data_IF_337573187996
#
_entry.id   IF_337573187996
#
_cell.length_a   1.000
_cell.length_b   1.000
_cell.length_c   1.000
_cell.angle_alpha   90.00
_cell.angle_beta   90.00
_cell.angle_gamma   90.00
#
_symmetry.space_group_name_H-M   'P 1'
#
loop_
_entity.id
_entity.type
_entity.pdbx_description
1 polymer ?
#
# COMPACT_ATOMS: atom_id res chain seq x y z
N UNK A 1 -17.20 -4.42 2.58
CA UNK A 1 -15.99 -4.98 3.19
C UNK A 1 -16.38 -4.70 4.68
N UNK A 2 -15.81 -5.14 5.87
CA UNK A 2 -15.88 -5.33 6.85
C UNK A 2 -15.00 -3.90 7.42
N UNK A 3 -15.45 -2.61 8.19
CA UNK A 3 -14.58 -1.60 8.45
C UNK A 3 -14.46 -1.79 9.94
N UNK A 4 -12.72 -1.31 10.02
CA UNK A 4 -12.26 -1.29 11.45
C UNK A 4 -11.86 0.50 12.00
N UNK A 5 -11.62 0.20 13.03
CA UNK A 5 -11.23 1.55 13.31
C UNK A 5 -9.82 2.07 13.05
N UNK A 6 -9.36 2.40 12.36
CA UNK A 6 -7.73 3.33 12.01
C UNK A 6 -7.11 3.52 13.21
N UNK A 7 -5.65 3.51 13.18
CA UNK A 7 -5.02 3.95 14.22
C UNK A 7 -4.41 5.52 14.85
N UNK A 8 -4.42 6.53 13.11
CA UNK A 8 -3.77 7.40 13.32
C UNK A 8 -5.35 8.40 12.62
N UNK A 9 -5.94 7.86 11.67
CA UNK A 9 -7.02 8.94 10.96
C UNK A 9 -8.49 8.19 11.66
N UNK A 10 -9.29 9.39 10.74
CA UNK A 10 -10.54 9.07 11.10
C UNK A 10 -11.17 8.50 9.70
N UNK A 11 -10.89 8.46 8.61
CA UNK A 11 -11.51 6.89 7.49
C UNK A 11 -10.77 5.73 7.98
N UNK A 12 -11.78 4.74 8.11
CA UNK A 12 -11.83 3.49 8.22
C UNK A 12 -10.80 2.45 7.84
N UNK A 13 -9.83 1.92 8.18
CA UNK A 13 -9.06 0.67 7.76
C UNK A 13 -10.33 -0.22 7.35
N UNK A 14 -9.68 -1.63 6.42
CA UNK A 14 -10.68 -2.87 5.57
C UNK A 14 -10.12 -3.90 5.97
N UNK A 15 -10.85 -4.68 6.84
CA UNK A 15 -10.33 -5.78 7.62
C UNK A 15 -9.83 -7.24 6.44
N UNK A 16 -10.35 -6.93 5.18
CA UNK A 16 -10.40 -8.30 4.52
C UNK A 16 -8.64 -7.84 3.55
N UNK A 17 -8.25 -6.43 3.75
CA UNK A 17 -6.89 -6.15 2.92
C UNK A 17 -6.21 -6.47 3.78
N UNK A 18 -4.99 -6.72 2.33
CA UNK A 18 -3.54 -7.30 2.87
C UNK A 18 -2.66 -6.64 3.72
N UNK A 19 -3.30 -4.78 2.86
CA UNK A 19 -2.20 -3.92 4.24
C UNK A 19 -3.65 -3.30 3.67
N UNK A 20 -3.71 -1.64 5.12
CA UNK A 20 -4.47 -0.70 5.60
C UNK A 20 -2.65 -0.16 5.37
N UNK A 21 -3.19 1.67 4.78
CA UNK A 21 -2.29 2.38 4.76
C UNK A 21 -2.82 3.82 4.99
N UNK A 22 -2.66 4.30 6.59
CA UNK A 22 -3.22 5.37 6.90
C UNK A 22 -2.66 7.09 6.51
N UNK A 23 -3.30 7.61 5.49
CA UNK A 23 -3.01 8.90 5.29
C UNK A 23 -3.52 10.02 5.69
N UNK A 24 -2.93 11.08 5.47
CA UNK A 24 -3.66 12.57 5.69
C UNK A 24 -2.58 13.04 4.34
N UNK A 25 -3.50 14.05 3.97
CA UNK A 25 -3.34 14.98 2.59
C UNK A 25 -1.56 16.05 3.03
N UNK A 26 -0.89 15.91 2.42
CA UNK A 26 0.05 16.49 2.45
C UNK A 26 0.73 17.78 1.58
N UNK A 27 -0.28 17.50 0.77
CA UNK A 27 -0.01 18.86 -0.27
C UNK A 27 -1.19 18.23 -1.06
N UNK A 28 -2.15 19.27 -1.71
CA UNK A 28 -3.26 19.45 -2.41
C UNK A 28 -2.96 20.51 -3.64
N UNK A 29 -1.81 21.20 -3.90
CA UNK A 29 -1.78 22.23 -4.91
C UNK A 29 -2.05 21.85 -6.36
N UNK A 30 -2.18 20.35 -6.32
CA UNK A 30 -2.67 20.13 -7.91
C UNK A 30 -4.11 19.22 -7.73
N UNK A 31 -4.57 19.41 -7.17
CA UNK A 31 -5.88 18.47 -6.60
C UNK A 31 -6.66 19.23 -7.94
N UNK A 32 -7.28 20.59 -7.79
CA UNK A 32 -7.94 21.47 -9.09
C UNK A 32 -7.76 20.88 -10.08
N UNK A 33 -6.55 21.05 -10.66
CA UNK A 33 -5.78 20.81 -11.97
C UNK A 33 -5.97 19.13 -12.44
N UNK A 34 -5.71 17.97 -11.78
CA UNK A 34 -5.30 16.71 -11.96
C UNK A 34 -5.87 15.55 -11.19
N UNK A 35 -6.56 16.31 -10.45
CA UNK A 35 -7.22 15.68 -9.07
C UNK A 35 -6.19 14.17 -8.34
N UNK A 36 -5.01 14.93 -8.39
CA UNK A 36 -3.61 14.64 -7.66
C UNK A 36 -3.53 15.10 -6.10
N UNK A 37 -3.49 14.43 -5.35
CA UNK A 37 -3.10 14.17 -3.91
C UNK A 37 -1.74 13.51 -3.50
N UNK A 38 -0.68 14.57 -2.68
CA UNK A 38 0.44 14.23 -2.02
C UNK A 38 0.18 13.38 -0.70
N UNK A 39 0.30 11.98 -0.07
CA UNK A 39 -0.49 11.84 0.80
C UNK A 39 0.73 11.88 2.00
N UNK A 40 0.87 12.46 3.16
CA UNK A 40 1.46 11.76 4.44
C UNK A 40 1.12 10.63 4.99
N UNK A 41 1.83 9.42 4.90
CA UNK A 41 1.39 7.91 5.85
C UNK A 41 1.89 8.63 7.45
N UNK A 42 0.66 8.16 7.82
CA UNK A 42 0.84 8.33 9.85
C UNK A 42 0.77 6.50 10.20
N UNK A 43 0.34 5.65 9.83
CA UNK A 43 0.01 4.37 9.87
C UNK A 43 0.11 3.15 8.81
N UNK A 44 0.52 1.74 9.43
CA UNK A 44 0.71 1.48 8.33
C UNK A 44 0.17 -0.22 9.11
N UNK A 45 -0.95 -0.69 9.00
CA UNK A 45 -1.37 -2.22 9.64
C UNK A 45 -0.88 -3.32 8.23
N UNK A 46 -0.47 -4.62 8.47
CA UNK A 46 -0.72 -5.91 7.23
C UNK A 46 -1.49 -6.81 8.83
N UNK A 47 -2.11 -7.50 7.42
CA UNK A 47 -3.34 -8.49 8.30
C UNK A 47 -2.06 -9.49 7.74
N UNK A 48 -1.54 -10.12 8.99
CA UNK A 48 -0.26 -10.86 8.58
C UNK A 48 -0.94 -12.41 8.49
N UNK A 49 -2.51 -12.42 8.88
CA UNK A 49 -3.57 -14.36 9.48
C UNK A 49 -3.71 -14.04 7.95
N UNK A 50 -3.61 -13.37 6.87
CA UNK A 50 -4.17 -13.36 5.51
C UNK A 50 -3.57 -14.72 4.83
N UNK A 51 -3.82 -15.79 4.32
CA UNK A 51 -2.83 -16.66 3.88
C UNK A 51 -2.97 -16.25 2.27
N UNK A 52 -3.95 -15.54 1.18
CA UNK A 52 -3.78 -14.84 -0.42
C UNK A 52 -3.13 -13.89 0.16
N UNK A 53 -1.99 -13.76 -0.50
CA UNK A 53 -0.89 -12.57 -0.41
C UNK A 53 -0.79 -11.55 -1.44
N UNK A 54 -0.91 -12.27 -2.93
CA UNK A 54 -1.02 -11.75 -3.89
C UNK A 54 -1.77 -10.56 -4.50
N UNK A 55 -0.98 -9.76 -5.03
CA UNK A 55 -1.36 -8.30 -5.37
C UNK A 55 -2.42 -8.42 -6.67
N UNK A 56 -2.90 -7.23 -7.59
CA UNK A 56 -3.75 -7.31 -8.29
C UNK A 56 -3.07 -5.75 -9.28
N UNK A 57 -2.94 -5.85 -10.39
CA UNK A 57 -2.11 -4.57 -11.33
C UNK A 57 -3.35 -4.46 -12.09
N UNK A 58 -3.89 -3.66 -12.87
CA UNK A 58 -5.15 -3.51 -13.03
C UNK A 58 -4.41 -2.85 -14.60
N UNK A 59 -4.90 -3.71 -16.09
CA UNK A 59 -4.86 -3.27 -17.25
C UNK A 59 -4.98 -1.78 -17.99
N UNK A 60 -6.01 -1.08 -17.89
CA UNK A 60 -6.95 0.00 -17.80
C UNK A 60 -8.39 -0.70 -18.83
N UNK A 61 -8.54 -2.54 -18.77
CA UNK A 61 -9.73 -2.55 -19.99
C UNK A 61 -10.51 -3.52 -18.88
N UNK A 62 -10.52 -3.82 -17.69
CA UNK A 62 -11.54 -4.38 -16.52
C UNK A 62 -10.35 -5.66 -16.84
N UNK A 63 -9.33 -5.54 -17.40
CA UNK A 63 -8.04 -7.37 -16.68
C UNK A 63 -7.11 -6.69 -15.85
N UNK A 64 -7.02 -7.64 -15.14
CA UNK A 64 -5.74 -7.95 -14.17
C UNK A 64 -4.81 -8.73 -14.21
N UNK A 65 -3.54 -8.59 -14.01
CA UNK A 65 -2.33 -9.35 -13.89
C UNK A 65 -2.38 -9.60 -12.12
N UNK A 66 -2.03 -10.85 -12.12
CA UNK A 66 -1.89 -10.91 -10.04
C UNK A 66 -0.44 -11.30 -10.14
N UNK A 67 0.02 -10.91 -8.92
CA UNK A 67 1.80 -11.09 -8.69
C UNK A 67 1.97 -13.02 -9.04
N UNK A 68 3.15 -13.10 -9.88
CA UNK A 68 3.49 -14.10 -9.48
C UNK A 68 4.78 -14.25 -8.73
N UNK A 69 5.73 -15.27 -9.57
CA UNK A 69 7.20 -15.69 -8.38
C UNK A 69 7.58 -14.31 -8.17
N UNK A 70 8.27 -14.26 -7.22
CA UNK A 70 9.15 -13.05 -5.93
C UNK A 70 10.27 -13.30 -6.27
N UNK A 71 10.91 -12.63 -6.82
CA UNK A 71 12.90 -12.66 -6.78
C UNK A 71 13.41 -12.17 -6.38
N UNK A 72 14.21 -12.72 -5.41
CA UNK A 72 14.72 -12.05 -4.10
C UNK A 72 16.25 -11.82 -4.57
N UNK A 73 16.37 -10.19 -5.17
CA UNK A 73 17.89 -9.47 -5.65
C UNK A 73 18.38 -8.46 -4.45
N UNK A 74 18.27 -8.83 -3.02
CA UNK A 74 18.65 -8.20 -1.73
C UNK A 74 20.14 -7.91 -1.80
N UNK A 75 20.86 -9.13 -2.07
CA UNK A 75 22.48 -9.26 -2.08
C UNK A 75 23.17 -8.04 -3.39
N UNK A 76 22.04 -7.85 -4.32
CA UNK A 76 22.88 -7.02 -5.14
C UNK A 76 22.79 -5.64 -5.21
N UNK A 77 21.21 -5.08 -4.30
CA UNK A 77 21.35 -3.75 -3.73
C UNK A 77 22.22 -3.36 -2.61
N UNK A 78 23.22 -2.70 -2.79
CA UNK A 78 24.56 -2.25 -2.00
C UNK A 78 24.12 -1.18 -1.68
N UNK A 79 23.50 0.01 -2.59
CA UNK A 79 23.69 1.12 -2.28
C UNK A 79 22.87 1.87 -1.33
N UNK A 80 21.24 0.98 -0.71
CA UNK A 80 20.25 1.26 -0.01
C UNK A 80 19.84 0.40 1.21
N UNK A 81 20.85 -0.20 1.79
CA UNK A 81 20.82 -1.43 2.90
C UNK A 81 19.80 -1.01 3.93
N UNK A 82 19.82 0.18 3.82
CA UNK A 82 19.13 0.98 5.36
C UNK A 82 17.19 0.07 5.08
N UNK A 83 17.03 0.25 3.30
CA UNK A 83 15.80 0.06 3.11
C UNK A 83 15.73 -1.41 3.32
N UNK A 84 16.31 -2.50 3.44
CA UNK A 84 16.11 -3.72 3.59
C UNK A 84 15.80 -4.26 4.73
N UNK A 85 14.91 -3.65 5.33
CA UNK A 85 13.97 -4.07 6.64
C UNK A 85 12.86 -5.67 6.45
N UNK A 86 12.43 -6.05 6.88
CA UNK A 86 11.52 -6.91 7.19
C UNK A 86 10.47 -6.55 7.58
N UNK A 87 9.77 -6.11 7.03
CA UNK A 87 8.06 -5.55 6.70
C UNK A 87 7.02 -6.56 7.59
#
# INVERSE_FOLDING_TARGET
LTTLPSRAVKPPSIAECVANIECTVADDAMVDRYSLFILAVKAITINDSRRERRTLHHNGDGTFSIDGRTVDLRNRMVRWKQFQVDV
#
